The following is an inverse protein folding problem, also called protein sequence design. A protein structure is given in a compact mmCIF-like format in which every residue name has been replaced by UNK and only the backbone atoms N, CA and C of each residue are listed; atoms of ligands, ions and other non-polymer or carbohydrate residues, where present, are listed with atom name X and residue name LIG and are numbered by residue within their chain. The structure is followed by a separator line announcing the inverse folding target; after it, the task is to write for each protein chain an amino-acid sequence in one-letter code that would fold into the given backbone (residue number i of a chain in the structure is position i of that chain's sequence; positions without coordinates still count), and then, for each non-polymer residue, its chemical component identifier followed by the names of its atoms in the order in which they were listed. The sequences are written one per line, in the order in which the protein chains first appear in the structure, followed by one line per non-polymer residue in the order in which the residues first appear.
data_IF_871583118587
#
_entry.id   IF_871583118587
#
_cell.length_a   1.000
_cell.length_b   1.000
_cell.length_c   1.000
_cell.angle_alpha   90.00
_cell.angle_beta   90.00
_cell.angle_gamma   90.00
#
_symmetry.space_group_name_H-M   'P 1'
#
loop_
_entity.id
_entity.type
_entity.pdbx_description
1 polymer ?
#
# COMPACT_ATOMS: atom_id res chain seq x y z
N UNK A 1 28.46 -33.85 -33.40
CA UNK A 1 27.33 -32.33 -34.07
C UNK A 1 25.90 -32.53 -33.11
N UNK A 2 25.94 -33.68 -32.65
CA UNK A 2 24.43 -33.60 -31.79
C UNK A 2 25.01 -33.37 -30.10
N UNK A 3 26.08 -33.62 -29.37
CA UNK A 3 26.60 -32.99 -28.05
C UNK A 3 26.34 -31.80 -27.69
N UNK A 4 26.55 -30.78 -29.12
CA UNK A 4 26.40 -29.31 -28.26
C UNK A 4 25.06 -28.78 -28.70
N UNK A 5 24.10 -29.13 -29.54
CA UNK A 5 23.24 -29.03 -29.58
C UNK A 5 22.21 -28.99 -28.59
N UNK A 6 22.08 -30.32 -27.51
CA UNK A 6 21.38 -30.06 -26.58
C UNK A 6 21.59 -29.35 -25.57
N UNK A 7 22.39 -29.04 -25.07
CA UNK A 7 22.80 -27.75 -24.13
C UNK A 7 22.85 -26.39 -24.84
N UNK A 8 22.71 -26.08 -25.80
CA UNK A 8 22.36 -25.14 -27.02
C UNK A 8 20.47 -24.69 -26.84
N UNK A 9 20.11 -25.84 -27.39
CA UNK A 9 18.32 -25.99 -27.06
C UNK A 9 17.59 -25.73 -25.48
N UNK A 10 18.50 -26.77 -24.71
CA UNK A 10 18.37 -26.84 -23.53
C UNK A 10 18.65 -24.56 -22.64
N UNK A 11 19.51 -23.80 -23.30
CA UNK A 11 19.64 -22.75 -22.97
C UNK A 11 18.68 -21.48 -23.53
N UNK A 12 18.34 -21.50 -25.14
CA UNK A 12 16.90 -21.22 -25.35
C UNK A 12 15.92 -21.50 -25.24
N UNK A 13 15.60 -22.62 -24.84
CA UNK A 13 14.42 -22.87 -23.77
C UNK A 13 14.42 -21.85 -21.97
N UNK A 14 15.49 -21.95 -21.84
CA UNK A 14 14.90 -21.31 -20.54
C UNK A 14 15.47 -19.79 -21.08
N UNK A 15 16.59 -19.18 -21.96
CA UNK A 15 16.43 -17.88 -22.28
C UNK A 15 14.66 -17.33 -22.31
N UNK A 16 14.00 -18.17 -23.47
CA UNK A 16 12.58 -17.67 -23.83
C UNK A 16 11.71 -17.53 -22.50
N UNK A 17 11.90 -18.50 -21.53
CA UNK A 17 10.79 -18.75 -20.13
C UNK A 17 11.37 -17.70 -19.76
N UNK A 18 12.67 -17.46 -19.38
CA UNK A 18 13.06 -15.90 -18.67
C UNK A 18 12.34 -14.91 -19.22
N UNK A 19 12.47 -14.88 -20.90
CA UNK A 19 11.96 -13.51 -21.21
C UNK A 19 10.98 -13.53 -21.46
N UNK A 20 9.97 -14.56 -21.55
CA UNK A 20 8.28 -14.58 -21.17
C UNK A 20 7.88 -14.20 -19.73
N UNK A 21 8.62 -15.06 -18.52
CA UNK A 21 8.43 -14.14 -17.48
C UNK A 21 8.36 -12.85 -16.84
N UNK A 22 9.49 -11.92 -17.64
CA UNK A 22 10.12 -10.87 -17.56
C UNK A 22 8.91 -9.68 -18.39
N UNK A 23 8.27 -10.27 -19.45
CA UNK A 23 7.40 -9.96 -20.15
C UNK A 23 6.31 -9.59 -19.27
N UNK A 24 5.61 -10.92 -18.49
CA UNK A 24 4.45 -10.45 -17.08
C UNK A 24 5.08 -9.40 -16.35
N UNK A 25 5.87 -9.80 -15.27
CA UNK A 25 6.58 -9.31 -14.44
C UNK A 25 5.97 -7.68 -15.38
N UNK A 26 6.78 -7.25 -16.61
CA UNK A 26 6.53 -5.65 -16.85
C UNK A 26 5.44 -4.81 -17.37
N UNK A 27 4.14 -6.24 -17.89
CA UNK A 27 2.57 -5.95 -17.44
C UNK A 27 2.22 -6.22 -16.03
N UNK A 28 2.31 -6.04 -15.20
CA UNK A 28 1.90 -6.20 -13.78
C UNK A 28 1.14 -7.30 -13.28
N UNK A 29 0.81 -8.37 -14.70
CA UNK A 29 -0.26 -9.33 -13.69
C UNK A 29 0.83 -10.46 -13.15
N UNK A 30 2.10 -10.63 -13.19
CA UNK A 30 2.92 -11.18 -12.01
C UNK A 30 3.57 -10.57 -10.88
N UNK A 31 3.12 -10.05 -9.83
CA UNK A 31 3.97 -9.37 -8.81
C UNK A 31 4.30 -10.79 -7.79
N UNK A 32 5.58 -10.94 -7.66
CA UNK A 32 6.24 -12.33 -7.04
C UNK A 32 6.08 -12.08 -5.39
N UNK A 33 5.99 -10.15 -5.26
CA UNK A 33 5.90 -9.96 -4.00
C UNK A 33 4.73 -9.81 -3.39
N UNK A 34 3.63 -10.08 -4.11
CA UNK A 34 1.84 -9.65 -3.45
C UNK A 34 1.89 -11.58 -3.22
N UNK A 35 1.68 -11.64 -1.40
CA UNK A 35 1.57 -12.25 -1.03
C UNK A 35 0.27 -12.26 -0.44
N UNK A 36 -0.44 -13.55 -0.98
CA UNK A 36 -2.12 -12.99 -0.40
C UNK A 36 -2.20 -12.92 0.88
N UNK A 37 -3.07 -11.86 1.20
CA UNK A 37 -3.41 -11.20 2.28
C UNK A 37 -4.88 -12.05 3.12
N UNK A 38 -4.60 -12.50 4.18
CA UNK A 38 -5.84 -13.41 4.49
C UNK A 38 -6.82 -12.60 5.26
N UNK A 39 -6.25 -11.51 4.73
CA UNK A 39 -7.23 -9.83 5.86
C UNK A 39 -8.46 -9.57 4.57
N UNK A 40 -8.55 -9.88 3.26
CA UNK A 40 -9.57 -9.73 2.13
C UNK A 40 -10.90 -10.44 2.95
N UNK A 41 -11.81 -9.83 3.09
CA UNK A 41 -13.39 -10.36 3.39
C UNK A 41 -13.64 -10.35 4.64
N UNK A 42 -12.72 -9.75 5.42
CA UNK A 42 -12.50 -10.07 6.76
C UNK A 42 -12.40 -8.36 7.38
N UNK A 43 -12.62 -7.98 8.81
CA UNK A 43 -12.86 -6.97 9.60
C UNK A 43 -11.23 -6.92 9.58
N UNK A 44 -10.85 -5.54 9.33
CA UNK A 44 -9.96 -4.51 9.56
C UNK A 44 -9.03 -4.83 11.42
N UNK A 45 -7.84 -5.17 11.24
CA UNK A 45 -7.36 -5.29 12.31
C UNK A 45 -7.21 -4.06 13.08
N UNK A 46 -7.77 -4.12 14.31
CA UNK A 46 -7.49 -2.94 15.38
C UNK A 46 -6.42 -2.44 15.79
N UNK A 47 -5.72 -1.26 15.45
CA UNK A 47 -4.68 -0.49 16.19
C UNK A 47 -5.24 0.81 17.28
N UNK A 48 -4.05 1.20 17.73
CA UNK A 48 -4.60 2.40 19.01
C UNK A 48 -2.74 2.64 19.16
N UNK A 49 -2.70 4.18 18.73
CA UNK A 49 -0.78 4.31 17.98
C UNK A 49 -1.20 5.85 18.80
N UNK A 50 -0.24 6.37 19.08
CA UNK A 50 0.07 8.04 18.99
C UNK A 50 0.11 8.49 17.82
N UNK A 51 -0.76 9.83 17.66
CA UNK A 51 -0.19 10.42 16.32
C UNK A 51 0.93 11.06 16.19
N UNK A 52 1.25 10.76 15.31
CA UNK A 52 2.47 11.39 14.79
C UNK A 52 3.17 12.99 14.88
N UNK A 53 2.04 13.81 14.81
CA UNK A 53 1.79 15.14 14.22
C UNK A 53 1.07 15.54 15.99
N UNK A 54 0.28 15.19 16.62
CA UNK A 54 0.14 15.50 17.61
C UNK A 54 0.35 13.99 18.45
N UNK A 55 1.12 13.68 19.82
CA UNK A 55 1.46 12.78 20.67
C UNK A 55 0.42 12.41 21.96
N UNK A 56 -0.12 13.20 22.10
CA UNK A 56 -1.07 13.00 22.88
C UNK A 56 -2.14 12.72 22.25
N UNK A 57 -2.53 12.44 21.31
CA UNK A 57 -3.64 11.90 20.65
C UNK A 57 -3.48 10.30 20.17
N UNK A 58 -4.53 9.68 19.97
CA UNK A 58 -4.63 8.13 19.71
C UNK A 58 -5.10 7.99 18.39
N UNK A 59 -4.61 7.77 17.39
CA UNK A 59 -5.51 7.01 16.13
C UNK A 59 -5.91 5.76 16.17
N UNK A 60 -6.81 5.63 15.94
CA UNK A 60 -7.85 3.99 15.91
C UNK A 60 -8.23 3.65 14.43
N UNK A 61 -8.10 2.66 14.07
CA UNK A 61 -9.22 1.97 13.05
C UNK A 61 -10.55 2.44 12.93
N UNK A 62 -10.93 2.36 14.68
CA UNK A 62 -13.06 3.14 14.88
C UNK A 62 -12.79 4.71 14.25
N UNK A 63 -11.40 5.04 13.97
CA UNK A 63 -11.76 6.99 13.72
C UNK A 63 -12.71 6.58 11.93
N UNK A 64 -12.29 5.46 11.63
CA UNK A 64 -12.93 5.86 10.09
C UNK A 64 -14.32 5.02 9.80
N UNK A 65 -14.84 4.69 11.21
CA UNK A 65 -15.87 3.87 11.01
C UNK A 65 -17.37 4.20 10.22
N UNK A 66 -17.93 3.97 9.68
CA UNK A 66 -19.09 4.57 8.86
C UNK A 66 -18.42 4.89 7.29
N UNK A 67 -17.11 4.89 7.14
CA UNK A 67 -16.66 5.70 5.81
C UNK A 67 -15.88 4.14 5.17
N UNK A 68 -15.46 4.55 3.68
CA UNK A 68 -14.78 3.78 2.75
C UNK A 68 -13.56 4.75 3.01
N UNK A 69 -12.15 4.19 3.17
CA UNK A 69 -10.81 5.01 3.56
C UNK A 69 -9.31 3.72 3.00
N UNK A 70 -8.17 4.34 3.01
CA UNK A 70 -7.57 3.99 2.38
C UNK A 70 -6.36 3.35 4.05
N UNK A 71 -5.54 2.86 4.13
CA UNK A 71 -4.52 2.49 5.06
C UNK A 71 -3.38 2.60 4.38
N UNK A 72 -2.71 3.61 4.75
CA UNK A 72 -1.35 3.29 3.87
C UNK A 72 0.06 3.45 4.97
N UNK A 73 1.13 2.23 4.84
CA UNK A 73 1.92 2.43 5.39
C UNK A 73 3.49 2.53 4.52
N UNK A 74 4.16 3.59 5.60
CA UNK A 74 4.71 4.25 4.50
C UNK A 74 5.94 4.78 5.80
N UNK A 75 7.41 5.03 5.35
CA UNK A 75 8.72 5.56 5.96
C UNK A 75 9.59 6.19 5.13
N UNK A 76 10.35 7.26 5.79
CA UNK A 76 11.23 8.62 5.26
C UNK A 76 12.52 7.19 4.79
N UNK A 77 12.80 6.05 5.11
CA UNK A 77 13.29 5.64 4.59
C UNK A 77 13.13 4.37 3.48
N UNK A 78 11.59 4.78 2.56
CA UNK A 78 11.30 3.79 1.86
C UNK A 78 10.98 4.34 0.79
N UNK A 79 12.07 4.54 -0.37
CA UNK A 79 12.31 4.61 -1.69
C UNK A 79 10.92 5.16 -2.60
N UNK A 80 10.22 3.68 -2.33
CA UNK A 80 9.29 3.53 -3.55
C UNK A 80 8.06 4.60 -2.77
N UNK A 81 8.04 4.48 -1.24
CA UNK A 81 7.21 5.86 -0.05
C UNK A 81 7.23 7.06 -0.80
N UNK A 82 8.18 7.70 -1.26
CA UNK A 82 8.70 8.93 -1.93
C UNK A 82 8.06 8.97 -3.20
N UNK A 83 8.51 7.83 -4.50
CA UNK A 83 7.22 7.92 -5.65
C UNK A 83 5.97 8.12 -5.49
N UNK A 84 5.44 7.36 -4.32
CA UNK A 84 3.74 7.72 -4.47
C UNK A 84 3.19 8.62 -3.57
N UNK A 85 4.16 9.66 -2.60
CA UNK A 85 3.67 10.49 -2.75
C UNK A 85 2.74 12.18 -3.02
N UNK A 86 2.98 12.24 -3.86
CA UNK A 86 2.92 13.15 -4.65
C UNK A 86 1.61 12.54 -5.24
N UNK A 87 1.15 11.33 -5.26
CA UNK A 87 -0.20 10.67 -6.10
C UNK A 87 -1.32 10.25 -4.42
N UNK A 88 -0.52 10.00 -3.97
CA UNK A 88 -1.54 10.14 -2.14
C UNK A 88 -1.70 11.92 -2.07
N UNK A 89 -1.04 12.51 -1.82
CA UNK A 89 -1.34 14.24 -1.91
C UNK A 89 -2.74 14.42 -3.17
N UNK A 90 -2.79 14.11 -4.54
CA UNK A 90 -3.74 14.05 -5.46
C UNK A 90 -4.82 13.25 -4.93
N UNK A 91 -4.95 12.25 -4.52
CA UNK A 91 -6.00 11.41 -4.14
C UNK A 91 -7.13 12.38 -2.85
N UNK A 92 -5.87 12.39 -1.82
CA UNK A 92 -6.08 13.37 -0.76
C UNK A 92 -7.32 14.50 -0.94
N UNK A 93 -6.53 15.29 -1.80
CA UNK A 93 -6.67 16.74 -2.28
C UNK A 93 -7.46 17.03 -3.40
N UNK A 94 -7.57 16.18 -4.50
CA UNK A 94 -8.06 16.23 -5.42
C UNK A 94 -9.93 15.61 -5.29
N UNK A 95 -9.56 14.14 -4.96
CA UNK A 95 -10.49 12.96 -5.27
C UNK A 95 -11.04 12.92 -3.66
N UNK A 96 -10.68 13.57 -2.79
CA UNK A 96 -11.01 13.36 -1.39
C UNK A 96 -11.28 12.11 -0.83
N UNK A 97 -9.97 11.25 -1.21
CA UNK A 97 -9.89 9.94 -0.33
C UNK A 97 -9.49 10.42 1.30
N UNK A 98 -10.42 9.42 1.55
CA UNK A 98 -9.61 9.85 3.40
C UNK A 98 -8.53 8.51 3.54
N UNK A 99 -7.36 9.04 3.77
CA UNK A 99 -6.25 8.52 3.95
C UNK A 99 -5.68 8.34 5.37
N UNK A 100 -5.20 7.29 5.97
CA UNK A 100 -4.50 7.00 7.69
C UNK A 100 -3.23 6.41 7.00
N UNK A 101 -2.17 7.00 7.41
CA UNK A 101 -0.88 6.73 7.56
C UNK A 101 -0.51 5.66 8.60
N UNK A 102 0.46 5.08 8.36
CA UNK A 102 0.78 4.46 9.57
C UNK A 102 2.25 4.62 8.70
N UNK A 103 2.92 5.27 9.84
CA UNK A 103 4.68 5.54 9.99
C UNK A 103 5.75 4.65 10.51
N UNK A 104 5.82 3.97 9.95
CA UNK A 104 6.41 2.34 10.20
C UNK A 104 8.17 2.83 10.89
N UNK A 105 8.71 2.10 11.63
CA UNK A 105 9.85 2.26 11.90
C UNK A 105 11.04 2.71 11.17
N UNK A 106 10.84 4.19 11.56
CA UNK A 106 10.91 5.63 11.08
C UNK A 106 11.40 6.73 12.51
N UNK A 107 11.90 7.62 11.87
CA UNK A 107 11.91 8.44 13.11
C UNK A 107 11.18 9.57 12.85
N UNK A 108 10.55 10.18 14.22
CA UNK A 108 9.38 10.57 13.96
C UNK A 108 9.70 12.41 13.49
N UNK A 109 10.97 13.14 13.72
CA UNK A 109 11.58 13.95 13.81
C UNK A 109 11.62 14.08 11.88
N UNK A 110 12.20 12.81 11.43
CA UNK A 110 13.09 12.77 9.96
C UNK A 110 10.96 12.73 9.15
N UNK A 111 10.46 11.99 9.71
CA UNK A 111 8.93 11.91 8.87
C UNK A 111 7.87 13.05 8.79
N UNK A 112 8.00 13.74 10.50
CA UNK A 112 7.48 14.93 10.31
C UNK A 112 8.08 16.24 9.33
N UNK A 113 9.34 16.32 9.21
CA UNK A 113 10.40 16.90 7.96
C UNK A 113 9.55 16.42 7.19
N UNK A 114 9.91 15.32 6.21
CA UNK A 114 9.20 14.92 5.16
C UNK A 114 7.84 15.57 4.90
N UNK A 115 6.89 15.15 6.01
CA UNK A 115 5.59 15.87 5.44
C UNK A 115 5.61 17.19 5.94
N UNK A 116 6.03 18.12 5.92
CA UNK A 116 6.44 19.61 5.89
C UNK A 116 6.50 20.39 4.56
N UNK A 117 7.44 19.40 4.37
CA UNK A 117 8.31 19.60 2.84
C UNK A 117 7.60 19.10 1.45
N UNK A 118 6.70 18.08 1.61
CA UNK A 118 6.11 17.52 0.44
C UNK A 118 4.58 17.17 0.51
N UNK A 119 4.06 17.93 1.65
CA UNK A 119 3.00 18.21 2.10
C UNK A 119 2.51 16.92 3.40
N UNK A 120 0.94 16.26 3.40
CA UNK A 120 0.57 15.90 4.32
C UNK A 120 -0.81 15.33 3.49
N UNK A 121 -0.42 14.14 2.92
CA UNK A 121 -1.73 13.37 2.23
C UNK A 121 -2.80 12.47 2.92
N UNK A 122 -2.82 12.38 5.12
CA UNK A 122 -3.00 11.88 5.48
C UNK A 122 -4.27 12.77 6.44
N UNK A 123 -5.25 12.74 6.58
CA UNK A 123 -6.23 13.04 7.93
C UNK A 123 -5.34 12.43 9.16
N UNK A 124 -5.17 11.42 9.44
CA UNK A 124 -4.30 11.17 10.39
C UNK A 124 -3.20 10.31 10.27
N UNK A 125 -2.11 10.26 10.94
CA UNK A 125 -0.87 9.83 11.29
C UNK A 125 -0.54 8.58 12.41
N UNK A 126 -0.68 7.06 12.48
CA UNK A 126 0.02 6.39 13.25
C UNK A 126 1.16 6.12 13.23
N UNK A 127 2.08 6.62 14.48
CA UNK A 127 3.22 5.98 14.88
C UNK A 127 3.69 4.75 14.91
N UNK A 128 4.27 3.99 14.58
CA UNK A 128 4.50 3.01 14.69
C UNK A 128 6.01 2.59 14.57
N UNK A 129 6.93 2.97 14.87
CA UNK A 129 8.30 2.57 15.73
C UNK A 129 8.72 1.38 15.67
N UNK A 130 7.66 0.38 16.51
CA UNK A 130 7.90 -0.65 16.95
C UNK A 130 7.49 -1.95 16.21
N UNK A 131 6.53 -1.75 15.27
CA UNK A 131 5.71 -2.60 14.64
C UNK A 131 4.50 -3.58 15.34
N UNK A 132 4.43 -2.64 16.25
CA UNK A 132 2.56 -3.35 16.28
C UNK A 132 1.85 -3.48 16.25
N UNK A 133 1.48 -2.06 15.24
CA UNK A 133 0.29 -2.89 14.71
C UNK A 133 0.29 -3.22 12.92
N UNK A 134 1.76 -2.93 12.38
CA UNK A 134 1.63 -3.22 10.81
C UNK A 134 2.19 -5.13 11.31
N UNK A 135 2.78 -5.55 11.97
CA UNK A 135 2.53 -6.90 12.03
C UNK A 135 1.20 -7.52 12.31
N UNK A 136 0.05 -6.73 13.11
CA UNK A 136 -1.59 -6.86 13.19
C UNK A 136 -2.06 -7.13 11.67
N UNK A 137 -1.84 -6.09 11.30
CA UNK A 137 -1.59 -6.27 9.40
C UNK A 137 -1.21 -7.11 8.37
N UNK A 138 -0.07 -8.02 8.83
CA UNK A 138 0.60 -8.77 8.19
C UNK A 138 1.17 -7.94 6.62
N UNK A 139 1.86 -7.03 7.23
CA UNK A 139 2.55 -5.58 6.78
C UNK A 139 3.68 -6.16 6.63
N UNK A 140 4.57 -6.71 5.37
CA UNK A 140 6.15 -6.81 5.78
C UNK A 140 7.61 -5.91 4.60
N UNK A 141 6.24 -4.98 4.17
CA UNK A 141 7.53 -4.04 3.94
C UNK A 141 6.26 -2.36 3.75
N UNK A 142 7.50 -1.79 2.75
CA UNK A 142 6.36 -0.37 2.59
C UNK A 142 6.96 -0.14 0.99
N UNK A 143 5.79 0.80 0.40
CA UNK A 143 4.57 1.07 1.09
C UNK A 143 3.52 -0.49 0.86
N UNK A 144 2.68 -0.61 1.32
CA UNK A 144 1.20 -1.37 1.59
C UNK A 144 -0.13 -0.47 1.53
N UNK A 145 -0.85 -0.72 0.63
CA UNK A 145 -2.26 0.63 0.97
C UNK A 145 -3.10 -0.86 0.92
N UNK A 146 -3.59 -0.84 1.76
CA UNK A 146 -5.33 -1.50 1.85
C UNK A 146 -6.69 -0.35 2.11
N UNK A 147 -7.40 -0.93 1.25
CA UNK A 147 -9.07 -0.39 1.39
C UNK A 147 -9.51 -1.24 2.54
N UNK A 148 -10.24 -0.50 3.11
CA UNK A 148 -11.14 -0.23 4.35
C UNK A 148 -12.46 -0.01 3.54
N UNK A 149 -13.84 -0.94 3.95
CA UNK A 149 -15.14 -0.27 3.67
C UNK A 149 -15.42 0.63 5.06
N UNK A 150 -16.90 0.90 4.50
CA UNK A 150 -17.81 1.29 5.55
C UNK A 150 -17.86 0.56 6.74
N UNK A 151 -18.22 -0.81 6.60
CA UNK A 151 -18.39 -1.86 7.20
C UNK A 151 -17.61 -2.24 8.59
N UNK A 152 -15.52 -1.79 8.01
CA UNK A 152 -14.76 -2.16 8.30
C UNK A 152 -14.02 -3.21 7.90
N UNK A 153 -14.53 -3.91 6.61
CA UNK A 153 -13.94 -5.23 6.34
C UNK A 153 -13.05 -4.42 4.94
N UNK A 154 -11.90 -5.32 4.87
CA UNK A 154 -10.76 -4.58 4.30
C UNK A 154 -11.28 -5.55 2.78
N UNK A 155 -11.00 -5.03 1.63
CA UNK A 155 -11.61 -5.42 0.33
C UNK A 155 -10.71 -5.37 -0.24
N UNK A 156 -9.59 -4.48 -0.60
CA UNK A 156 -8.39 -4.42 -1.30
C UNK A 156 -6.94 -4.36 -0.95
N UNK A 157 -6.08 -5.13 -1.06
CA UNK A 157 -4.66 -4.95 -0.85
C UNK A 157 -3.79 -4.39 -1.83
N UNK A 158 -2.72 -3.74 -2.08
CA UNK A 158 -1.62 -3.31 -2.82
C UNK A 158 -0.22 -3.59 -2.27
N UNK A 159 0.97 -3.82 -2.78
CA UNK A 159 1.90 -3.89 -2.41
C UNK A 159 2.81 -3.46 -3.32
N UNK A 160 3.42 -2.09 -2.73
CA UNK A 160 4.12 -1.41 -3.46
C UNK A 160 3.39 0.18 -4.34
N UNK A 161 4.31 1.27 -4.88
CA UNK A 161 3.84 2.06 -4.64
C UNK A 161 2.50 2.57 -5.68
N UNK A 162 2.01 3.04 -5.10
CA UNK A 162 0.34 3.33 -5.18
C UNK A 162 0.38 4.71 -6.54
N UNK A 163 -0.50 4.35 -7.89
CA UNK A 163 -0.59 5.11 -9.04
C UNK A 163 -1.49 5.11 -9.51
N UNK A 164 -1.83 6.13 -10.74
CA UNK A 164 -3.11 6.17 -11.34
C UNK A 164 -3.84 4.62 -11.65
N UNK A 165 -3.01 4.15 -12.55
CA UNK A 165 -3.35 2.50 -12.75
C UNK A 165 -3.86 1.71 -12.09
N UNK A 166 -3.06 1.79 -10.99
CA UNK A 166 -3.31 0.62 -9.59
C UNK A 166 -4.79 0.98 -9.08
N UNK A 167 -4.81 2.60 -8.61
CA UNK A 167 -5.88 3.46 -8.36
C UNK A 167 -7.18 3.13 -9.21
N UNK A 168 -6.96 3.40 -10.19
CA UNK A 168 -8.30 2.87 -10.99
C UNK A 168 -9.11 1.69 -11.10
N UNK A 169 -7.86 0.62 -11.35
CA UNK A 169 -8.34 -0.64 -11.66
C UNK A 169 -8.79 -1.36 -10.43
N UNK A 170 -8.28 -1.27 -9.31
CA UNK A 170 -8.33 -1.96 -7.94
C UNK A 170 -9.24 -1.03 -6.93
N UNK A 171 -9.15 -0.08 -6.23
CA UNK A 171 -9.43 0.76 -5.50
C UNK A 171 -11.48 1.78 -5.85
N UNK A 172 -10.82 2.95 -6.85
CA UNK A 172 -11.36 3.66 -7.25
C UNK A 172 -13.16 3.07 -7.33
N UNK A 173 -13.33 1.77 -8.04
CA UNK A 173 -15.05 1.25 -7.56
C UNK A 173 -15.33 1.15 -6.39
N UNK A 174 -15.27 0.83 -5.13
CA UNK A 174 -15.44 0.65 -4.13
C UNK A 174 -15.82 2.02 -3.87
N UNK A 175 -14.98 3.26 -4.20
CA UNK A 175 -15.36 4.76 -3.40
C UNK A 175 -16.58 4.90 -4.40
N UNK A 176 -16.40 4.65 -5.92
CA UNK A 176 -17.78 4.95 -6.48
C UNK A 176 -18.70 4.60 -6.27
N UNK A 177 -19.03 3.18 -6.09
CA UNK A 177 -19.95 2.42 -4.99
C UNK A 177 -20.49 2.99 -4.22
N UNK A 178 -19.67 3.27 -3.15
CA UNK A 178 -20.23 3.99 -1.89
C UNK A 178 -21.07 5.55 -1.89
N UNK A 179 -20.32 5.87 -2.91
CA UNK A 179 -20.79 7.53 -3.61
C UNK A 179 -22.40 7.33 -4.61
N UNK A 180 -22.54 6.46 -5.18
CA UNK A 180 -23.75 6.23 -5.76
C UNK A 180 -24.76 5.29 -4.70
N UNK A 181 -24.74 5.16 -3.85
CA UNK A 181 -25.82 4.77 -2.56
C UNK A 181 -25.87 5.54 -1.47
N UNK A 182 -25.80 6.90 -1.27
CA UNK A 182 -25.76 8.30 -0.24
C UNK A 182 -26.84 8.68 -1.51
#
# INVERSE_FOLDING_TARGET
MTRTAIPLAIFLGLAGLFWYVLQQMNQGEYNPRSVPTQFIGRSAPEFALPDLLDPDRIVRTSDMAGQVWLLNVWGTWCPECWKEHEYLIHLATREQVPIIGINWRDDAAEAKAMLARLGNPFARIGFDPKSDAVIDWGVYGAPETFLIDAEGIVREKHTGALNPQVWQSKFKPYFDAAAGSS
#
